data_IF_166823307562
#
_entry.id   IF_166823307562
#
_cell.length_a   1.000
_cell.length_b   1.000
_cell.length_c   1.000
_cell.angle_alpha   90.00
_cell.angle_beta   90.00
_cell.angle_gamma   90.00
#
_symmetry.space_group_name_H-M   'P 1'
#
loop_
_entity.id
_entity.type
_entity.pdbx_description
1 polymer ?
#
# COMPACT_ATOMS: atom_id res chain seq x y z
N UNK A 1 4.86 18.72 -11.23
CA UNK A 1 4.13 18.37 -11.16
C UNK A 1 4.10 17.08 -9.79
N UNK A 2 3.43 17.14 -8.92
CA UNK A 2 2.93 16.05 -7.90
C UNK A 2 2.57 15.22 -8.21
N UNK A 3 3.00 13.95 -7.21
CA UNK A 3 2.59 12.72 -7.39
C UNK A 3 2.12 12.04 -5.49
N UNK A 4 1.00 12.01 -5.73
CA UNK A 4 0.53 11.28 -4.41
C UNK A 4 0.78 9.98 -3.84
N UNK A 5 1.32 8.91 -3.03
CA UNK A 5 1.27 7.97 -2.99
C UNK A 5 1.07 7.33 -1.62
N UNK A 6 0.10 6.26 -1.46
CA UNK A 6 -0.66 5.96 -0.52
C UNK A 6 -0.51 3.99 -0.58
N UNK A 7 -1.01 3.67 0.39
CA UNK A 7 -0.68 2.34 0.29
C UNK A 7 -2.48 1.91 1.07
N UNK A 8 -2.85 0.97 0.93
CA UNK A 8 -4.37 0.46 1.41
C UNK A 8 -4.47 -0.84 1.17
N UNK A 9 -5.83 -0.97 1.75
CA UNK A 9 -6.01 -2.87 2.59
C UNK A 9 -4.86 -3.29 3.06
N UNK A 10 -4.81 -4.44 3.27
CA UNK A 10 -3.40 -5.47 3.89
C UNK A 10 -2.20 -4.51 3.62
N UNK A 11 -1.41 -4.67 4.64
CA UNK A 11 -0.23 -4.27 4.61
C UNK A 11 0.57 -5.63 3.92
N UNK A 12 1.41 -5.53 3.20
CA UNK A 12 2.56 -6.31 2.84
C UNK A 12 3.95 -6.74 3.02
N UNK A 13 5.01 -7.34 3.22
CA UNK A 13 6.60 -7.33 3.40
C UNK A 13 6.77 -6.10 2.04
N UNK A 14 7.41 -5.52 1.93
CA UNK A 14 8.06 -4.91 0.70
C UNK A 14 7.26 -3.32 0.31
N UNK A 15 6.08 -2.94 1.27
CA UNK A 15 5.56 -1.72 1.11
C UNK A 15 6.16 -0.75 1.36
N UNK A 16 6.78 -0.70 2.68
CA UNK A 16 7.99 0.30 2.74
C UNK A 16 9.29 0.53 1.49
N UNK A 17 9.72 -0.73 1.22
CA UNK A 17 10.61 -0.04 -0.06
C UNK A 17 9.89 0.45 -1.35
N UNK A 18 8.64 -0.04 -1.40
CA UNK A 18 7.85 1.03 -2.89
C UNK A 18 7.85 1.74 -2.53
N UNK A 19 7.16 2.43 -1.10
CA UNK A 19 7.28 3.79 -0.84
C UNK A 19 8.19 4.95 -1.29
N UNK A 20 9.59 4.38 -1.13
CA UNK A 20 11.02 4.51 -0.40
C UNK A 20 11.32 4.63 -2.27
N UNK A 21 10.78 3.67 -2.97
CA UNK A 21 11.07 3.62 -4.36
C UNK A 21 10.59 4.85 -5.45
N UNK A 22 9.36 4.95 -5.11
CA UNK A 22 8.85 6.18 -5.81
C UNK A 22 8.73 7.32 -5.02
N UNK A 23 9.61 7.30 -4.07
CA UNK A 23 9.70 8.53 -3.25
C UNK A 23 11.11 9.31 -4.21
N UNK A 24 11.92 8.54 -3.46
CA UNK A 24 12.94 8.87 -4.52
C UNK A 24 13.36 8.72 -5.35
N UNK A 25 12.41 7.54 -6.60
CA UNK A 25 12.79 8.22 -7.98
C UNK A 25 11.93 9.21 -9.08
N UNK A 26 10.79 9.73 -8.23
CA UNK A 26 9.75 10.76 -8.25
C UNK A 26 10.95 12.29 -7.93
N UNK A 27 11.38 12.38 -6.85
CA UNK A 27 12.30 13.42 -6.64
C UNK A 27 13.60 13.51 -7.75
N UNK A 28 14.17 12.39 -7.99
CA UNK A 28 15.40 12.47 -8.80
C UNK A 28 14.40 12.78 -10.15
N UNK A 29 13.51 12.68 -10.66
CA UNK A 29 12.92 13.08 -12.11
C UNK A 29 12.26 14.59 -11.69
N UNK A 30 12.61 15.18 -10.86
CA UNK A 30 11.80 16.43 -10.37
C UNK A 30 10.09 16.31 -10.67
N UNK A 31 9.66 15.24 -9.60
CA UNK A 31 8.46 15.40 -9.15
C UNK A 31 8.73 15.91 -7.76
N UNK A 32 7.41 16.44 -7.32
CA UNK A 32 7.54 16.54 -5.96
C UNK A 32 6.34 15.48 -5.43
N UNK A 33 6.82 14.71 -3.80
CA UNK A 33 5.59 13.60 -3.45
C UNK A 33 5.07 14.31 -2.16
N UNK A 34 4.12 13.22 -2.22
CA UNK A 34 3.28 13.61 -1.55
C UNK A 34 2.51 12.59 -0.51
N UNK A 35 2.84 12.42 0.52
CA UNK A 35 2.72 10.71 1.09
C UNK A 35 1.13 11.03 1.91
N UNK A 36 0.37 10.21 1.62
CA UNK A 36 -1.20 9.91 1.67
C UNK A 36 -1.10 8.82 2.85
N UNK A 37 -1.73 9.31 4.39
CA UNK A 37 -1.78 8.49 5.10
C UNK A 37 -2.84 7.57 5.31
N UNK A 38 -2.89 6.39 5.63
CA UNK A 38 -4.62 5.37 5.83
C UNK A 38 -5.28 5.36 4.71
N UNK A 39 -4.48 5.60 3.24
CA UNK A 39 -4.94 4.68 1.93
C UNK A 39 -5.83 6.01 1.79
N UNK A 40 -6.80 5.32 1.27
CA UNK A 40 -7.92 6.47 0.39
C UNK A 40 -8.80 6.78 2.10
N UNK A 41 -9.02 6.47 3.25
CA UNK A 41 -9.29 7.41 4.04
C UNK A 41 -8.51 8.41 4.40
N UNK A 42 -7.15 8.14 4.17
CA UNK A 42 -6.38 9.72 4.69
C UNK A 42 -6.87 10.86 3.26
N UNK A 43 -7.03 10.13 1.82
CA UNK A 43 -7.51 10.81 0.56
C UNK A 43 -8.58 11.83 0.80
N UNK A 44 -9.61 11.39 1.73
CA UNK A 44 -10.84 11.68 1.68
C UNK A 44 -10.60 12.65 2.90
N UNK A 45 -9.54 12.52 4.31
CA UNK A 45 -9.72 13.72 5.48
C UNK A 45 -8.87 14.51 5.20
N UNK A 46 -7.77 13.99 3.81
CA UNK A 46 -6.88 15.13 3.70
C UNK A 46 -5.50 15.11 4.78
N UNK A 47 -4.75 13.88 5.26
CA UNK A 47 -4.14 13.53 5.46
C UNK A 47 -3.00 13.07 4.83
N UNK A 48 -2.57 14.41 4.46
CA UNK A 48 -1.42 14.00 3.49
C UNK A 48 -0.51 14.90 3.73
N UNK A 49 1.10 14.69 3.43
CA UNK A 49 2.63 15.22 3.90
C UNK A 49 2.97 14.91 2.80
N UNK A 50 4.07 16.75 2.41
CA UNK A 50 5.16 16.12 1.84
C UNK A 50 6.12 15.90 2.03
N UNK A 51 6.49 15.11 1.03
CA UNK A 51 7.99 14.24 1.34
C UNK A 51 9.16 14.45 0.55
N UNK A 52 10.25 14.21 1.59
CA UNK A 52 11.21 14.11 0.89
C UNK A 52 12.22 12.91 1.06
N UNK A 53 13.25 13.00 0.77
CA UNK A 53 14.07 11.77 0.87
C UNK A 53 14.58 11.42 2.14
N UNK A 54 14.53 12.22 3.29
CA UNK A 54 14.93 12.02 4.64
C UNK A 54 13.78 11.27 5.10
N UNK A 55 12.16 11.51 4.35
CA UNK A 55 10.98 10.86 5.45
C UNK A 55 11.26 9.58 4.85
N UNK A 56 11.70 8.89 3.70
CA UNK A 56 11.98 7.47 3.04
C UNK A 56 13.02 6.85 3.39
N UNK A 57 13.96 7.12 4.83
CA UNK A 57 15.01 7.05 4.72
C UNK A 57 15.04 5.84 5.84
N UNK A 58 15.58 4.98 6.12
CA UNK A 58 15.93 3.64 6.95
C UNK A 58 14.72 3.02 6.91
N UNK A 59 13.68 3.14 5.74
CA UNK A 59 12.45 2.45 6.04
C UNK A 59 12.62 1.35 4.75
N UNK A 60 13.72 0.59 3.97
CA UNK A 60 13.76 -0.43 3.06
C UNK A 60 13.41 -1.86 4.05
N UNK A 61 13.92 -2.08 4.96
CA UNK A 61 14.31 -2.82 5.76
C UNK A 61 12.90 -3.72 6.72
N UNK A 62 12.03 -2.67 7.16
CA UNK A 62 11.10 -2.22 7.89
C UNK A 62 10.03 -2.69 7.10
N UNK A 63 9.12 -3.89 8.02
CA UNK A 63 8.03 -4.73 7.25
C UNK A 63 6.88 -3.97 7.58
N UNK A 64 5.42 -3.92 7.14
CA UNK A 64 4.83 -3.25 7.30
C UNK A 64 4.31 -1.95 6.53
N UNK A 65 3.81 -0.86 6.82
CA UNK A 65 4.14 0.29 5.38
C UNK A 65 4.08 1.74 6.74
N UNK A 66 4.70 2.67 6.69
CA UNK A 66 5.16 3.74 7.38
C UNK A 66 4.23 4.73 7.06
N UNK A 67 3.17 4.49 6.17
CA UNK A 67 1.92 5.25 5.31
C UNK A 67 0.76 5.01 6.08
N UNK A 68 0.88 4.09 6.79
CA UNK A 68 -0.44 3.48 7.47
C UNK A 68 -1.27 2.40 6.45
N UNK A 69 -2.11 1.82 6.57
CA UNK A 69 -3.24 1.61 5.51
C UNK A 69 -4.80 1.46 6.48
N UNK A 70 -5.90 1.43 5.43
CA UNK A 70 -7.23 1.16 6.51
C UNK A 70 -8.10 0.80 5.15
N UNK A 71 -9.29 -0.45 5.54
CA UNK A 71 -10.09 -0.27 4.60
C UNK A 71 -11.20 0.75 4.44
N UNK A 72 -11.24 1.58 3.28
CA UNK A 72 -12.25 2.63 3.43
C UNK A 72 -13.41 2.03 2.75
N UNK A 73 -14.76 2.23 3.42
CA UNK A 73 -15.96 1.85 2.99
C UNK A 73 -16.67 2.92 2.61
N UNK A 74 -16.09 4.53 2.48
CA UNK A 74 -16.69 5.57 1.93
C UNK A 74 -15.80 6.00 0.74
N UNK A 75 -14.85 5.66 0.22
CA UNK A 75 -13.94 5.28 -0.93
C UNK A 75 -15.00 4.82 -1.86
N UNK A 76 -15.59 3.82 -1.39
CA UNK A 76 -16.78 2.72 -2.54
C UNK A 76 -18.26 3.95 -2.57
N UNK A 77 -18.18 5.13 -2.13
CA UNK A 77 -19.46 5.74 -2.22
C UNK A 77 -18.72 7.24 -3.34
N UNK A 78 -20.08 7.25 -4.45
CA UNK A 78 -19.65 8.66 -4.92
C UNK A 78 -19.16 9.84 -3.99
N UNK A 79 -19.80 10.27 -2.94
CA UNK A 79 -19.85 11.16 -1.97
C UNK A 79 -17.93 11.28 -1.49
N UNK A 80 -17.35 9.89 -1.15
CA UNK A 80 -16.34 9.67 -0.86
C UNK A 80 -15.28 9.74 -1.69
N UNK A 81 -15.36 9.49 -3.10
CA UNK A 81 -15.11 9.50 -4.09
C UNK A 81 -14.44 11.25 -4.08
N UNK A 82 -15.65 11.96 -4.19
CA UNK A 82 -15.48 13.43 -4.86
C UNK A 82 -14.84 14.33 -3.65
N UNK A 83 -14.84 13.72 -2.06
CA UNK A 83 -14.30 14.30 -1.27
C UNK A 83 -12.59 14.16 -1.45
N UNK A 84 -12.17 12.89 -1.95
CA UNK A 84 -10.87 12.20 -1.87
C UNK A 84 -10.02 13.47 -3.19
N UNK A 85 -11.19 13.52 -4.39
CA UNK A 85 -10.95 14.22 -5.53
C UNK A 85 -10.61 15.66 -5.31
N UNK A 86 -11.44 16.21 -4.25
CA UNK A 86 -11.07 17.61 -3.68
C UNK A 86 -10.11 17.64 -3.05
N UNK A 87 -9.84 16.99 -1.91
CA UNK A 87 -8.34 17.24 -1.30
C UNK A 87 -7.36 16.72 -2.58
N UNK A 88 -7.38 15.60 -3.18
CA UNK A 88 -6.24 15.63 -4.14
C UNK A 88 -5.70 17.20 -4.89
N UNK A 89 -7.17 17.88 -5.62
CA UNK A 89 -6.92 19.10 -6.44
C UNK A 89 -6.47 20.10 -5.26
N UNK A 90 -6.98 20.32 -3.88
CA UNK A 90 -6.51 20.72 -2.88
C UNK A 90 -5.35 21.11 -2.46
N UNK A 91 -4.47 20.00 -2.69
CA UNK A 91 -2.95 19.37 -2.09
C UNK A 91 -2.00 19.49 -3.59
N UNK A 92 -2.58 19.92 -4.37
CA UNK A 92 -1.91 20.10 -6.03
C UNK A 92 -1.62 19.07 -6.20
N UNK A 93 -1.96 17.48 -6.24
CA UNK A 93 -1.62 16.32 -6.35
C UNK A 93 -1.87 16.04 -8.04
N UNK A 94 -1.37 15.91 -9.24
CA UNK A 94 -1.36 15.32 -10.57
C UNK A 94 -1.57 14.37 -10.78
N UNK A 95 -1.31 13.19 -10.14
CA UNK A 95 -1.46 11.62 -10.40
C UNK A 95 -0.92 11.06 -8.86
N UNK A 96 -1.78 9.55 -8.75
CA UNK A 96 -1.83 8.99 -7.64
C UNK A 96 -0.38 7.82 -8.19
N UNK A 97 -0.13 7.08 -7.23
CA UNK A 97 0.94 5.97 -6.92
C UNK A 97 0.00 5.31 -5.84
N UNK A 98 -0.99 4.12 -6.40
CA UNK A 98 -1.75 2.92 -4.90
C UNK A 98 -1.01 1.89 -4.75
N UNK A 99 -0.67 1.15 -3.84
CA UNK A 99 0.41 0.27 -3.18
C UNK A 99 -0.68 -0.14 -2.81
N UNK A 100 -1.43 -1.51 -3.25
CA UNK A 100 -1.77 -2.74 -2.43
C UNK A 100 -2.83 -3.59 -3.16
N UNK A 101 -3.37 -4.36 -2.75
CA UNK A 101 -3.92 -5.65 -3.45
C UNK A 101 -5.48 -5.50 -4.56
N UNK A 102 -5.93 -6.36 -4.98
CA UNK A 102 -6.95 -6.53 -5.98
C UNK A 102 -8.25 -5.13 -5.62
N UNK A 103 -8.75 -5.02 -4.24
CA UNK A 103 -9.40 -4.24 -4.07
C UNK A 103 -9.13 -2.66 -4.64
N UNK A 104 -8.14 -2.32 -3.74
CA UNK A 104 -7.32 -0.93 -3.58
C UNK A 104 -7.19 -0.52 -4.91
N UNK A 105 -6.62 -1.38 -6.10
CA UNK A 105 -6.12 -1.48 -7.32
C UNK A 105 -7.10 -1.03 -8.46
N UNK A 106 -8.15 -1.78 -8.43
CA UNK A 106 -10.02 -2.00 -8.99
C UNK A 106 -10.49 -0.59 -8.46
N UNK A 107 -10.58 0.04 -6.89
CA UNK A 107 -10.75 1.33 -6.58
C UNK A 107 -9.24 2.67 -7.21
N UNK A 108 -8.75 2.16 -7.41
CA UNK A 108 -7.72 3.60 -7.91
C UNK A 108 -8.18 3.51 -9.45
N UNK A 109 -8.51 2.42 -10.42
CA UNK A 109 -9.13 2.21 -11.57
C UNK A 109 -10.26 2.87 -11.73
N UNK A 110 -11.46 2.41 -10.82
CA UNK A 110 -12.50 3.27 -11.20
C UNK A 110 -12.37 4.91 -10.64
N UNK A 111 -11.64 5.50 -9.67
CA UNK A 111 -11.15 6.89 -9.47
C UNK A 111 -10.47 7.47 -10.74
N UNK A 112 -9.75 6.73 -11.47
CA UNK A 112 -8.84 7.06 -12.59
C UNK A 112 -10.26 7.38 -13.31
N UNK A 113 -10.92 6.95 -13.97
CA UNK A 113 -11.79 6.78 -15.05
C UNK A 113 -12.86 7.90 -15.10
N UNK A 114 -13.18 8.02 -13.83
CA UNK A 114 -14.40 8.72 -13.29
C UNK A 114 -14.28 10.39 -13.34
N UNK A 115 -12.91 10.54 -12.64
CA UNK A 115 -12.10 12.28 -12.45
C UNK A 115 -10.95 12.46 -13.26
N UNK A 116 -10.82 11.22 -14.52
CA UNK A 116 -9.97 11.13 -15.40
C UNK A 116 -8.63 11.96 -14.63
N UNK A 117 -7.98 11.27 -13.39
CA UNK A 117 -6.92 11.01 -12.81
C UNK A 117 -6.03 10.07 -13.29
N UNK A 118 -4.72 10.32 -13.40
CA UNK A 118 -3.91 9.41 -13.69
C UNK A 118 -3.26 8.84 -12.41
N UNK A 119 -3.43 7.82 -12.06
CA UNK A 119 -3.46 6.43 -11.22
C UNK A 119 -2.62 5.73 -11.70
N UNK A 120 -1.10 5.06 -10.88
CA UNK A 120 -0.65 3.91 -11.46
C UNK A 120 -0.58 3.04 -10.40
N UNK A 121 -1.22 1.57 -10.47
CA UNK A 121 -1.23 0.65 -9.50
C UNK A 121 0.51 0.11 -9.39
N UNK A 122 1.16 -0.59 -7.89
CA UNK A 122 1.59 -1.57 -7.33
C UNK A 122 1.24 -2.66 -6.62
N UNK A 123 1.51 -3.57 -7.26
CA UNK A 123 0.66 -5.32 -6.62
C UNK A 123 1.75 -4.95 -5.01
N UNK A 124 1.04 -4.76 -4.25
CA UNK A 124 1.36 -4.98 -2.65
C UNK A 124 0.35 -5.84 -2.12
N UNK A 125 0.78 -7.08 -1.96
CA UNK A 125 -0.53 -8.26 -1.21
C UNK A 125 0.72 -9.46 -0.74
N UNK A 126 -0.02 -10.45 0.03
CA UNK A 126 0.78 -11.40 0.31
C UNK A 126 -0.74 -12.68 -0.31
N UNK A 127 -1.59 -12.15 -1.04
CA UNK A 127 -2.72 -13.72 -1.50
C UNK A 127 -2.22 -14.18 -2.86
N UNK A 128 -1.22 -13.01 -3.49
CA UNK A 128 -1.15 -13.56 -5.04
C UNK A 128 -1.92 -13.54 -5.65
N UNK A 129 -2.98 -13.10 -5.67
CA UNK A 129 -4.34 -13.19 -6.67
C UNK A 129 -4.74 -12.11 -7.72
N UNK A 130 -3.74 -11.50 -7.87
CA UNK A 130 -3.70 -9.86 -8.99
C UNK A 130 -3.53 -10.93 -10.52
N UNK A 131 -4.05 -10.38 -11.72
CA UNK A 131 -4.17 -10.84 -12.93
C UNK A 131 -3.00 -9.93 -13.42
N UNK A 132 -1.95 -10.62 -14.47
CA UNK A 132 -0.72 -9.85 -15.19
C UNK A 132 0.25 -9.91 -14.38
N UNK A 133 0.63 -9.94 -12.94
CA UNK A 133 1.85 -10.41 -12.22
C UNK A 133 1.76 -11.96 -12.20
N UNK A 134 3.48 -12.33 -12.06
CA UNK A 134 3.77 -13.66 -11.71
C UNK A 134 3.60 -14.02 -10.19
N UNK A 135 4.15 -12.53 -9.62
CA UNK A 135 4.45 -12.57 -7.92
C UNK A 135 4.04 -10.95 -7.44
N UNK A 136 3.39 -10.99 -6.59
CA UNK A 136 2.93 -9.65 -5.85
C UNK A 136 3.92 -9.34 -4.88
N UNK A 137 4.19 -7.81 -4.48
CA UNK A 137 5.17 -7.39 -3.90
C UNK A 137 4.74 -7.61 -2.19
N UNK A 138 5.20 -8.73 -1.38
CA UNK A 138 5.14 -9.36 -0.31
C UNK A 138 4.96 -10.43 -0.48
N UNK A 139 4.87 -11.45 -1.74
CA UNK A 139 3.99 -13.20 -1.46
C UNK A 139 5.31 -13.63 -0.72
N UNK A 140 6.62 -13.63 -2.18
CA UNK A 140 7.51 -14.65 -1.79
C UNK A 140 8.21 -14.13 0.14
N UNK A 141 8.31 -13.01 0.49
CA UNK A 141 8.53 -13.28 1.77
C UNK A 141 7.67 -13.82 2.85
N UNK A 142 6.62 -13.25 2.49
CA UNK A 142 5.43 -14.19 2.96
C UNK A 142 5.35 -15.55 3.74
N UNK A 143 5.92 -16.21 1.93
CA UNK A 143 5.72 -17.55 2.58
C UNK A 143 7.02 -18.10 3.16
N UNK A 144 8.10 -17.54 2.83
CA UNK A 144 9.26 -17.67 3.58
C UNK A 144 9.02 -17.60 5.24
N UNK A 145 8.16 -16.77 5.27
CA UNK A 145 8.16 -16.53 6.69
C UNK A 145 7.10 -17.33 7.68
N UNK A 146 6.22 -17.56 6.87
CA UNK A 146 5.44 -19.00 7.55
C UNK A 146 5.86 -20.01 7.49
N UNK A 147 6.43 -20.38 6.47
CA UNK A 147 7.41 -21.64 6.85
C UNK A 147 8.00 -21.73 7.90
N UNK A 148 8.91 -20.11 8.43
CA UNK A 148 9.85 -20.35 9.90
C UNK A 148 9.36 -20.40 10.83
N UNK A 149 7.82 -19.86 10.96
CA UNK A 149 6.98 -19.50 11.52
C UNK A 149 6.12 -21.37 12.32
N UNK A 150 5.84 -22.00 11.19
CA UNK A 150 5.57 -23.55 11.28
C UNK A 150 6.25 -23.87 11.55
N UNK A 151 7.54 -24.03 11.40
CA UNK A 151 8.69 -25.30 12.00
C UNK A 151 9.07 -24.42 12.81
N UNK A 152 9.29 -23.15 13.53
CA UNK A 152 9.40 -23.24 15.31
C UNK A 152 8.00 -23.85 16.04
N UNK A 153 6.95 -23.31 15.41
CA UNK A 153 5.90 -24.30 16.43
C UNK A 153 6.04 -25.30 16.19
N UNK A 154 6.20 -26.36 15.56
CA UNK A 154 6.33 -27.81 15.22
C UNK A 154 6.81 -28.32 16.40
N UNK A 155 8.11 -27.86 16.89
CA UNK A 155 9.14 -28.60 18.00
C UNK A 155 7.92 -28.51 19.32
N UNK A 156 7.42 -27.84 19.53
CA UNK A 156 6.73 -27.64 20.48
C UNK A 156 5.18 -27.89 20.65
N UNK A 157 5.13 -28.25 19.55
CA UNK A 157 3.10 -29.30 19.41
C UNK A 157 3.87 -30.53 19.45
N UNK A 158 4.94 -30.91 18.94
CA UNK A 158 5.11 -32.40 19.10
C UNK A 158 5.72 -32.48 20.65
N UNK A 159 6.55 -32.04 21.09
CA UNK A 159 7.08 -31.86 22.50
C UNK A 159 6.34 -31.94 23.65
N UNK A 160 4.69 -31.08 23.42
CA UNK A 160 3.51 -31.36 24.60
C UNK A 160 2.14 -31.70 23.77
N UNK A 161 2.28 -32.71 22.41
CA UNK A 161 1.24 -33.32 21.98
C UNK A 161 0.20 -32.28 21.77
N UNK A 162 0.20 -31.02 21.33
CA UNK A 162 -0.38 -30.33 21.33
C UNK A 162 -0.93 -29.76 19.68
N UNK A 163 -2.12 -29.62 19.45
CA UNK A 163 -2.82 -29.12 18.16
C UNK A 163 -2.70 -27.45 17.97
N UNK A 164 -1.74 -26.87 16.82
CA UNK A 164 -2.07 -25.43 16.80
C UNK A 164 -2.93 -25.47 15.30
N UNK A 165 -3.52 -24.23 15.34
CA UNK A 165 -4.44 -23.65 14.26
C UNK A 165 -3.59 -22.23 14.26
N UNK A 166 -3.24 -22.46 12.78
CA UNK A 166 -2.20 -21.58 11.89
C UNK A 166 -3.22 -20.40 10.86
N UNK A 167 -3.41 -19.20 10.99
CA UNK A 167 -4.24 -18.21 9.90
C UNK A 167 -3.20 -17.66 9.31
N UNK A 168 -3.37 -17.37 8.30
CA UNK A 168 -2.51 -16.49 7.31
C UNK A 168 -3.28 -15.33 6.22
#
# INVERSE_FOLDING_TARGET
KTIGVLTSGGDAPGMNAAIRAVTRAGIYNGFNIKGIYRGYDGLINGEIKDFTTENVSGIITQGGTMLKTARSKEFMTEEGKQKAYDNMVKNGIDALVVIGGNGSLTGAMEFAREFDVCCIGLPGTIDNDLYGTDNTIGYDTTMNTIVECVDRIRDTAQSHERIFFIEV
#
